data_IF_339241973083
#
_entry.id   IF_339241973083
#
_cell.length_a   1.000
_cell.length_b   1.000
_cell.length_c   1.000
_cell.angle_alpha   90.00
_cell.angle_beta   90.00
_cell.angle_gamma   90.00
#
_symmetry.space_group_name_H-M   'P 1'
#
loop_
_entity.id
_entity.type
_entity.pdbx_description
1 polymer ?
#
# COMPACT_ATOMS: atom_id res chain seq x y z
N UNK A 1 -7.63 10.68 -9.59
CA UNK A 1 -6.67 10.60 -8.71
C UNK A 1 -5.39 12.14 -8.64
N UNK A 2 -4.40 12.08 -8.03
CA UNK A 2 -3.72 13.41 -7.99
C UNK A 2 -2.34 13.25 -9.06
N UNK A 3 -1.80 14.25 -9.12
CA UNK A 3 -0.98 14.29 -10.56
C UNK A 3 0.89 14.07 -9.60
N UNK A 4 0.87 14.67 -8.00
CA UNK A 4 1.74 13.96 -7.60
C UNK A 4 1.54 12.73 -6.60
N UNK A 5 1.09 11.90 -7.81
CA UNK A 5 1.17 10.28 -7.32
C UNK A 5 1.62 9.64 -8.57
N UNK A 6 2.75 8.76 -8.25
CA UNK A 6 3.16 7.58 -9.08
C UNK A 6 2.07 6.85 -8.48
N UNK A 7 1.70 5.68 -9.32
CA UNK A 7 0.96 4.01 -9.47
C UNK A 7 2.35 3.32 -9.91
N UNK A 8 2.76 2.51 -8.67
CA UNK A 8 3.47 1.14 -8.79
C UNK A 8 2.34 -0.01 -8.53
N UNK A 9 2.20 -0.69 -9.43
CA UNK A 9 1.99 -1.81 -9.28
C UNK A 9 3.08 -2.85 -9.45
N UNK A 10 3.24 -4.07 -7.72
CA UNK A 10 3.97 -4.79 -8.23
C UNK A 10 3.76 -6.24 -7.90
N UNK A 11 4.45 -7.07 -8.71
CA UNK A 11 4.26 -8.31 -9.00
C UNK A 11 5.75 -9.31 -8.41
N UNK A 12 5.80 -10.46 -7.53
CA UNK A 12 6.94 -10.96 -7.98
C UNK A 12 6.67 -12.74 -7.53
N UNK A 13 5.50 -12.79 -8.33
CA UNK A 13 5.31 -14.31 -8.50
C UNK A 13 4.77 -14.10 -10.22
N UNK A 14 5.73 -14.94 -11.34
CA UNK A 14 5.75 -15.08 -12.53
C UNK A 14 4.44 -15.57 -12.67
N UNK A 15 3.80 -16.51 -11.99
CA UNK A 15 1.97 -17.00 -12.27
C UNK A 15 1.75 -16.03 -12.43
N UNK A 16 1.35 -15.08 -11.67
CA UNK A 16 0.78 -14.01 -11.72
C UNK A 16 0.75 -13.00 -12.63
N UNK A 17 2.36 -12.69 -13.20
CA UNK A 17 2.41 -11.66 -13.69
C UNK A 17 1.07 -10.96 -15.34
N UNK A 18 0.23 -12.13 -15.59
CA UNK A 18 -0.75 -11.72 -16.48
C UNK A 18 -1.69 -11.12 -15.70
N UNK A 19 -2.25 -11.47 -14.92
CA UNK A 19 -3.36 -10.72 -14.07
C UNK A 19 -3.01 -9.12 -13.14
N UNK A 20 -1.81 -9.47 -13.04
CA UNK A 20 -1.08 -7.51 -12.35
C UNK A 20 -1.13 -6.93 -13.68
N UNK A 21 -0.67 -7.70 -14.83
CA UNK A 21 -0.27 -6.37 -15.66
C UNK A 21 -1.91 -6.14 -16.43
N UNK A 22 -3.06 -6.87 -16.03
CA UNK A 22 -4.18 -6.66 -16.78
C UNK A 22 -4.94 -5.35 -15.29
N UNK A 23 -4.45 -5.63 -13.74
CA UNK A 23 -4.54 -4.75 -12.96
C UNK A 23 -4.30 -3.72 -12.87
N UNK A 24 -2.67 -3.54 -13.49
CA UNK A 24 -1.90 -2.52 -13.95
C UNK A 24 -2.73 -1.38 -15.23
N UNK A 25 -2.80 -1.93 -15.86
CA UNK A 25 -3.88 -1.49 -17.30
C UNK A 25 -5.07 -0.59 -16.83
N UNK A 26 -6.29 -1.58 -15.86
CA UNK A 26 -7.27 -1.10 -15.28
C UNK A 26 -7.01 0.67 -14.66
N UNK A 27 -6.20 0.01 -13.34
CA UNK A 27 -5.71 1.24 -12.76
C UNK A 27 -5.26 2.64 -13.55
N UNK A 28 -4.40 2.08 -14.55
CA UNK A 28 -4.09 3.26 -15.61
C UNK A 28 -5.42 4.14 -16.24
N UNK A 29 -6.38 2.84 -16.39
CA UNK A 29 -7.79 3.31 -17.35
C UNK A 29 -8.32 4.80 -16.60
N UNK A 30 -8.44 4.45 -15.12
CA UNK A 30 -8.81 5.37 -13.99
C UNK A 30 -8.63 6.99 -14.28
N UNK A 31 -7.38 6.85 -14.39
CA UNK A 31 -5.85 8.35 -14.87
C UNK A 31 -6.21 8.96 -13.57
N UNK A 32 -5.17 10.18 -13.92
CA UNK A 32 -4.94 11.41 -12.79
C UNK A 32 -3.94 11.09 -12.01
N UNK A 33 -2.93 10.13 -11.85
CA UNK A 33 -1.60 9.66 -11.94
C UNK A 33 -0.79 10.75 -12.64
N UNK A 34 0.30 11.21 -12.01
CA UNK A 34 1.49 11.74 -12.61
C UNK A 34 2.17 11.06 -13.18
N UNK A 35 2.80 9.58 -12.70
CA UNK A 35 3.52 8.48 -13.94
C UNK A 35 2.67 7.13 -13.24
N UNK A 36 3.08 6.34 -13.73
CA UNK A 36 2.37 4.64 -13.59
C UNK A 36 3.25 3.94 -13.74
N UNK A 37 3.75 2.86 -13.21
CA UNK A 37 4.92 1.85 -13.16
C UNK A 37 4.83 0.59 -12.83
N UNK A 38 4.70 -0.40 -13.67
CA UNK A 38 4.45 -2.19 -13.64
C UNK A 38 5.90 -2.34 -13.33
N UNK A 39 6.42 -3.29 -12.03
CA UNK A 39 7.38 -3.97 -11.92
C UNK A 39 6.90 -5.37 -12.02
N UNK A 40 7.28 -6.31 -12.67
CA UNK A 40 7.11 -7.88 -12.84
C UNK A 40 8.68 -8.16 -12.62
N UNK A 41 8.68 -9.17 -11.53
CA UNK A 41 10.20 -10.08 -11.28
C UNK A 41 9.35 -11.25 -10.98
N UNK A 42 10.41 -12.09 -11.16
CA UNK A 42 10.29 -13.47 -10.92
C UNK A 42 11.27 -13.80 -9.75
N UNK A 43 10.51 -13.72 -8.27
CA UNK A 43 11.13 -13.78 -7.44
C UNK A 43 10.68 -14.40 -6.02
N UNK A 44 11.60 -14.56 -4.79
CA UNK A 44 11.07 -15.37 -3.79
C UNK A 44 10.40 -14.29 -2.60
N UNK A 45 10.15 -14.59 -1.71
CA UNK A 45 9.47 -13.52 -1.16
C UNK A 45 10.29 -12.81 -0.49
N UNK A 46 11.37 -13.51 0.01
CA UNK A 46 12.16 -12.28 0.63
C UNK A 46 13.03 -11.58 -0.30
N UNK A 47 13.54 -11.90 -1.56
CA UNK A 47 13.35 -10.77 -2.84
C UNK A 47 12.34 -9.90 -2.65
N UNK A 48 11.08 -10.48 -3.00
CA UNK A 48 9.91 -9.45 -3.38
C UNK A 48 10.11 -8.16 -1.89
N UNK A 49 10.31 -8.55 -0.64
CA UNK A 49 10.67 -7.50 0.14
C UNK A 49 11.82 -7.09 0.11
N UNK A 50 12.88 -7.21 -0.42
CA UNK A 50 13.77 -6.06 -0.81
C UNK A 50 13.46 -5.68 -1.74
N UNK A 51 12.74 -5.76 -2.90
CA UNK A 51 11.96 -4.85 -3.41
C UNK A 51 11.00 -3.71 -3.08
N UNK A 52 10.12 -4.21 -2.23
CA UNK A 52 9.49 -3.36 -1.67
C UNK A 52 10.16 -2.03 -0.32
N UNK A 53 10.87 -2.71 0.15
CA UNK A 53 11.51 -2.14 1.19
C UNK A 53 12.80 -1.09 0.79
N UNK A 54 13.73 -1.95 -0.36
CA UNK A 54 15.15 -0.82 -1.17
C UNK A 54 14.31 -0.15 -2.37
N UNK A 55 13.68 -0.42 -2.93
CA UNK A 55 13.87 -0.31 -4.27
C UNK A 55 12.74 0.92 -4.68
N UNK A 56 11.53 0.83 -4.12
CA UNK A 56 10.68 1.62 -4.59
C UNK A 56 11.09 3.17 -4.91
N UNK A 57 11.54 3.61 -3.90
CA UNK A 57 11.61 5.11 -3.97
C UNK A 57 12.85 5.22 -5.47
N UNK A 58 13.24 4.74 -5.79
CA UNK A 58 14.20 4.88 -7.06
C UNK A 58 12.85 5.22 -8.36
N UNK A 59 11.77 4.82 -8.45
CA UNK A 59 10.74 4.73 -8.86
C UNK A 59 9.49 5.72 -9.11
N UNK A 60 9.70 6.80 -8.44
CA UNK A 60 8.92 7.54 -8.08
C UNK A 60 9.73 9.16 -8.63
N UNK A 61 9.26 10.14 -8.85
CA UNK A 61 8.90 11.99 -9.26
C UNK A 61 8.50 12.45 -8.69
N UNK A 62 7.66 12.04 -8.49
CA UNK A 62 6.44 12.59 -7.50
C UNK A 62 6.43 12.39 -6.01
N UNK A 63 5.48 13.25 -5.35
CA UNK A 63 5.70 13.17 -3.84
C UNK A 63 5.06 11.86 -3.37
N UNK A 64 4.34 11.43 -4.07
CA UNK A 64 3.89 9.89 -3.40
C UNK A 64 4.07 9.34 -4.69
N UNK A 65 3.54 7.73 -3.74
CA UNK A 65 3.24 5.98 -4.72
C UNK A 65 2.20 5.74 -3.90
N UNK A 66 1.31 5.81 -4.76
CA UNK A 66 0.34 4.49 -4.57
C UNK A 66 0.61 3.11 -5.22
N UNK A 67 1.44 1.97 -3.90
CA UNK A 67 1.95 1.02 -4.35
C UNK A 67 0.59 -0.18 -3.98
N UNK A 68 0.50 -0.91 -5.13
CA UNK A 68 -0.71 -2.02 -5.42
C UNK A 68 0.14 -3.41 -5.85
N UNK A 69 -0.25 -4.49 -5.38
CA UNK A 69 -0.05 -5.88 -5.21
C UNK A 69 -1.34 -6.92 -6.02
N UNK A 70 -1.11 -7.46 -6.46
CA UNK A 70 -2.01 -8.86 -7.21
C UNK A 70 -3.79 -8.85 -6.47
N UNK A 71 -3.35 -8.23 -4.98
CA UNK A 71 -4.55 -8.77 -4.10
C UNK A 71 -4.75 -7.53 -3.25
N UNK A 72 -4.28 -5.90 -3.80
CA UNK A 72 -4.54 -4.57 -3.25
C UNK A 72 -4.48 -3.66 -4.56
N UNK A 73 -6.15 -2.99 -4.39
CA UNK A 73 -6.30 -2.11 -5.41
C UNK A 73 -7.28 -0.80 -5.21
N UNK A 74 -7.62 -0.07 -6.16
CA UNK A 74 -8.84 1.14 -6.08
C UNK A 74 -10.11 -0.11 -6.30
N UNK A 75 -10.99 0.38 -5.64
CA UNK A 75 -12.34 -0.43 -5.07
C UNK A 75 -13.14 1.11 -6.02
N UNK A 76 -13.14 2.41 -5.15
CA UNK A 76 -14.12 3.53 -5.73
C UNK A 76 -13.09 4.49 -5.66
N UNK A 77 -12.75 4.63 -7.32
CA UNK A 77 -11.70 5.91 -7.40
C UNK A 77 -12.43 6.87 -7.18
N UNK A 78 -13.76 6.88 -7.07
CA UNK A 78 -14.27 8.86 -6.75
C UNK A 78 -14.47 9.05 -5.22
N UNK A 79 -13.69 7.96 -4.18
CA UNK A 79 -13.86 8.29 -3.11
C UNK A 79 -11.93 8.88 -3.06
N UNK A 80 -10.85 9.48 -3.74
CA UNK A 80 -10.01 10.09 -3.50
C UNK A 80 -10.06 10.82 -2.73
N UNK A 81 -8.95 11.37 -1.74
CA UNK A 81 -9.11 12.74 -0.69
C UNK A 81 -7.75 12.92 -1.42
N UNK A 82 -7.42 14.07 -1.57
CA UNK A 82 -6.43 14.51 -1.67
C UNK A 82 -5.67 14.80 0.71
N UNK A 83 -6.61 14.97 0.97
CA UNK A 83 -6.01 15.15 2.43
C UNK A 83 -5.01 14.11 2.98
N UNK A 84 -4.77 12.90 2.10
CA UNK A 84 -4.29 11.84 2.07
C UNK A 84 -2.37 11.85 1.96
N UNK A 85 -2.08 12.90 1.05
CA UNK A 85 -0.73 13.24 0.56
C UNK A 85 -0.60 14.47 2.01
N UNK A 86 -1.25 14.91 3.00
CA UNK A 86 -0.21 15.03 4.62
C UNK A 86 0.00 13.61 5.50
N UNK A 87 0.17 12.89 4.91
CA UNK A 87 0.55 11.43 5.18
C UNK A 87 1.71 11.13 4.75
N UNK A 88 2.93 10.62 5.38
CA UNK A 88 3.95 10.12 4.63
C UNK A 88 3.68 8.26 4.32
N UNK A 89 2.74 7.74 5.26
CA UNK A 89 2.52 6.28 5.09
C UNK A 89 0.77 6.40 5.63
N UNK A 90 -0.10 5.84 4.30
CA UNK A 90 -1.56 5.41 4.49
C UNK A 90 -1.39 4.45 4.16
N UNK A 91 -2.33 3.26 4.97
CA UNK A 91 -2.33 2.03 4.73
C UNK A 91 -3.47 1.46 5.36
N UNK A 92 -4.40 -0.12 5.12
CA UNK A 92 -5.42 -0.22 6.11
C UNK A 92 -5.09 -0.64 7.18
N UNK A 93 -5.64 -0.21 8.37
CA UNK A 93 -5.95 -0.18 9.66
C UNK A 93 -5.69 -1.79 10.39
N UNK A 94 -4.77 -2.17 10.96
CA UNK A 94 -5.02 -3.22 12.13
C UNK A 94 -6.46 -3.31 13.22
N UNK A 95 -7.04 -4.69 13.33
CA UNK A 95 -7.69 -5.19 14.79
C UNK A 95 -7.05 -4.70 15.82
N UNK A 96 -7.91 -3.74 17.12
CA UNK A 96 -7.06 -3.32 18.22
C UNK A 96 -6.78 -4.24 18.77
N UNK A 97 -7.50 -5.38 18.70
CA UNK A 97 -7.56 -6.87 19.47
C UNK A 97 -5.48 -7.10 19.47
N UNK A 98 -4.90 -6.82 18.38
CA UNK A 98 -3.63 -6.96 17.94
C UNK A 98 -3.11 -6.14 19.17
N UNK A 99 -2.92 -5.17 19.73
CA UNK A 99 -2.63 -4.49 20.46
C UNK A 99 -1.16 -3.97 20.28
N UNK A 100 -1.21 -3.32 19.27
CA UNK A 100 -0.53 -2.80 18.74
C UNK A 100 -0.25 -1.38 18.54
N UNK A 101 0.91 -0.37 19.21
CA UNK A 101 0.42 0.95 19.37
C UNK A 101 0.09 1.79 17.87
N UNK A 102 0.89 1.73 17.09
CA UNK A 102 0.41 1.92 15.76
C UNK A 102 -0.57 1.36 15.50
N UNK A 103 -1.60 1.48 14.84
CA UNK A 103 -2.52 0.53 14.22
C UNK A 103 -3.01 0.57 12.36
N UNK A 104 -1.90 1.34 12.04
CA UNK A 104 -1.71 1.12 10.37
C UNK A 104 -1.37 0.75 9.81
N UNK A 105 -1.19 -0.37 8.87
CA UNK A 105 -0.06 -0.79 8.43
C UNK A 105 -0.45 -1.12 6.50
N UNK A 106 0.29 -2.40 6.65
CA UNK A 106 -0.10 -3.19 4.99
C UNK A 106 0.59 -1.85 3.98
N UNK A 107 1.59 -3.14 3.42
CA UNK A 107 2.56 -2.44 2.14
C UNK A 107 1.43 -2.78 1.05
N UNK A 108 0.34 -4.06 0.84
CA UNK A 108 -0.27 -4.32 -0.73
C UNK A 108 -0.70 -3.59 -1.06
N UNK A 109 -1.46 -2.62 -0.59
CA UNK A 109 -2.19 -1.74 -1.13
C UNK A 109 -1.71 -0.02 0.24
N UNK A 110 -1.34 0.27 -0.42
CA UNK A 110 -0.79 1.77 0.21
C UNK A 110 -0.38 2.88 -0.30
N UNK A 111 -0.68 3.86 0.45
CA UNK A 111 0.06 5.91 -0.40
C UNK A 111 1.23 5.91 0.61
N UNK A 112 2.65 6.41 -0.02
CA UNK A 112 3.61 6.16 0.64
C UNK A 112 4.18 7.65 0.42
N UNK A 113 5.16 8.38 1.11
CA UNK A 113 5.71 9.95 0.07
C UNK A 113 7.09 8.81 -0.14
N UNK A 114 7.42 10.03 -1.07
CA UNK A 114 8.91 9.74 -1.35
C UNK A 114 9.84 9.54 -0.27
N UNK A 115 9.29 10.78 0.94
CA UNK A 115 10.56 10.47 2.00
C UNK A 115 10.21 9.63 2.80
N UNK A 116 9.07 8.95 2.91
CA UNK A 116 8.86 7.46 3.46
C UNK A 116 10.17 6.25 2.87
N UNK A 117 9.66 5.95 1.52
CA UNK A 117 10.23 5.19 0.55
C UNK A 117 12.17 5.42 0.98
N UNK A 118 12.64 6.54 0.64
CA UNK A 118 14.22 6.68 1.52
C UNK A 118 14.18 6.21 2.45
N UNK A 119 13.24 6.43 3.78
CA UNK A 119 14.09 5.56 4.81
C UNK A 119 13.78 4.47 4.95
N UNK A 120 12.43 3.98 4.48
CA UNK A 120 12.41 2.31 3.87
C UNK A 120 14.00 1.70 3.53
N UNK A 121 14.01 2.45 2.31
CA UNK A 121 15.13 1.70 1.29
C UNK A 121 16.65 2.18 2.73
N UNK A 122 16.95 3.16 3.42
CA UNK A 122 17.82 3.01 4.38
C UNK A 122 17.41 2.55 5.15
N UNK A 123 16.76 1.55 6.20
CA UNK A 123 16.39 0.43 7.06
C UNK A 123 16.29 -0.57 6.51
N UNK A 124 15.90 -0.64 5.39
CA UNK A 124 15.91 -2.39 4.92
C UNK A 124 17.34 -3.06 5.20
N UNK A 125 18.65 -2.66 5.19
CA UNK A 125 19.40 -3.91 5.72
C UNK A 125 19.46 -4.08 7.25
N UNK A 126 18.49 -3.35 7.65
CA UNK A 126 18.09 -3.61 8.99
C UNK A 126 17.07 -5.12 9.28
N UNK A 127 16.84 -5.24 8.30
CA UNK A 127 15.06 -6.46 8.04
C UNK A 127 15.73 -7.58 8.18
N UNK A 128 14.89 -8.37 9.32
CA UNK A 128 15.47 -10.02 9.71
C UNK A 128 14.46 -10.62 9.16
N UNK A 129 13.52 -10.28 8.29
CA UNK A 129 12.56 -11.34 7.65
C UNK A 129 11.18 -11.62 8.35
N UNK A 130 10.86 -10.34 8.85
CA UNK A 130 9.58 -9.78 9.12
C UNK A 130 8.81 -9.57 7.78
N UNK A 131 7.30 -9.77 8.04
CA UNK A 131 6.56 -9.08 7.04
C UNK A 131 6.83 -7.23 6.87
N UNK A 132 6.64 -7.01 5.60
CA UNK A 132 7.41 -6.14 5.51
C UNK A 132 6.69 -4.82 6.25
N UNK A 133 5.21 -4.66 6.07
CA UNK A 133 4.07 -3.60 6.71
C UNK A 133 4.42 -3.63 8.44
N UNK A 134 4.75 -5.12 9.19
CA UNK A 134 5.39 -5.48 10.15
C UNK A 134 6.52 -4.81 10.77
N UNK A 135 7.54 -4.54 9.93
CA UNK A 135 8.72 -4.14 9.70
C UNK A 135 8.67 -2.29 9.95
N UNK A 136 8.44 -1.71 8.40
CA UNK A 136 7.75 -0.80 8.30
C UNK A 136 6.85 -0.09 9.53
N UNK A 137 5.71 -0.74 9.71
CA UNK A 137 4.93 0.40 10.89
C UNK A 137 5.17 -0.07 12.48
N UNK A 138 5.53 -1.19 12.90
CA UNK A 138 6.37 -1.67 13.84
C UNK A 138 7.37 -1.40 14.62
N UNK A 139 8.51 -2.04 13.47
CA UNK A 139 10.13 -2.68 14.33
C UNK A 139 10.09 -0.87 13.88
N UNK A 140 10.37 -0.25 13.10
CA UNK A 140 10.68 0.82 12.55
C UNK A 140 9.84 2.17 12.81
N UNK A 141 8.49 1.71 13.30
CA UNK A 141 7.62 3.05 13.70
C UNK A 141 8.53 3.95 14.64
N UNK A 142 8.94 3.67 15.74
CA UNK A 142 9.73 4.91 16.48
C UNK A 142 10.43 5.71 15.93
N UNK A 143 11.36 5.47 15.40
CA UNK A 143 12.43 5.99 14.68
C UNK A 143 12.09 6.59 13.28
N UNK A 144 10.98 6.01 12.62
CA UNK A 144 10.64 6.81 11.51
C UNK A 144 10.10 7.78 12.22
N UNK A 145 9.01 8.01 13.33
CA UNK A 145 8.30 9.04 13.52
C UNK A 145 9.30 10.11 14.45
N UNK A 146 10.58 9.81 15.05
CA UNK A 146 11.61 10.96 15.39
C UNK A 146 12.24 11.47 14.38
N UNK A 147 12.22 10.89 12.97
CA UNK A 147 12.87 11.83 11.81
C UNK A 147 11.16 12.70 11.19
N UNK A 148 10.46 12.65 11.55
CA UNK A 148 9.18 13.58 11.36
C UNK A 148 8.03 12.43 10.03
N UNK A 149 8.00 11.54 9.92
CA UNK A 149 7.24 10.53 9.30
C UNK A 149 6.00 10.34 10.04
N UNK A 150 5.10 11.00 9.53
CA UNK A 150 3.66 11.24 9.44
C UNK A 150 2.84 9.91 8.92
N UNK A 151 2.32 9.14 10.13
CA UNK A 151 1.34 7.72 9.77
C UNK A 151 0.20 8.49 9.94
N UNK A 152 -0.54 8.12 8.73
CA UNK A 152 -2.28 8.00 8.77
C UNK A 152 -2.58 7.60 10.31
N UNK A 153 -3.58 8.31 11.01
CA UNK A 153 -4.55 8.08 11.99
C UNK A 153 -5.81 6.63 11.42
N UNK A 154 -6.10 5.90 12.43
CA UNK A 154 -6.84 5.08 12.07
C UNK A 154 -8.48 5.36 10.78
N UNK A 155 -8.77 6.47 11.49
CA UNK A 155 -9.83 6.97 10.98
C UNK A 155 -10.11 7.32 9.38
N UNK A 156 -8.96 8.16 9.18
CA UNK A 156 -8.32 8.40 7.69
C UNK A 156 -7.73 7.36 7.20
N UNK A 157 -7.42 6.24 7.96
CA UNK A 157 -7.31 5.31 7.27
C UNK A 157 -7.89 3.56 6.90
N UNK A 158 -9.19 3.93 7.46
CA UNK A 158 -10.16 3.71 7.15
C UNK A 158 -10.79 4.01 5.85
N UNK A 159 -10.54 5.14 5.69
CA UNK A 159 -11.35 5.22 4.30
C UNK A 159 -11.00 4.80 3.26
N UNK A 160 -9.00 4.78 3.41
CA UNK A 160 -8.24 4.94 2.50
C UNK A 160 -8.54 3.24 1.94
N UNK A 161 -8.31 2.77 3.03
CA UNK A 161 -7.86 0.75 2.82
C UNK A 161 -8.81 0.13 3.44
N UNK A 162 -9.45 -1.05 3.25
CA UNK A 162 -10.07 -1.80 3.78
C UNK A 162 -9.25 -3.42 3.77
N UNK A 163 -9.14 -3.84 5.01
CA UNK A 163 -8.42 -5.48 5.02
C UNK A 163 -9.05 -6.34 5.84
N UNK A 164 -9.18 -5.99 7.07
CA UNK A 164 -9.73 -6.62 8.66
C UNK A 164 -11.05 -5.82 9.00
N UNK A 165 -11.38 -6.84 9.74
CA UNK A 165 -12.94 -6.38 10.29
C UNK A 165 -12.99 -5.38 11.55
N UNK A 166 -12.62 -4.34 11.21
CA UNK A 166 -12.36 -3.32 12.56
C UNK A 166 -13.61 -2.37 13.36
N UNK A 167 -13.89 -2.80 14.27
CA UNK A 167 -14.80 -1.91 14.78
C UNK A 167 -15.26 -0.06 14.59
N UNK A 168 -14.11 0.70 13.73
CA UNK A 168 -14.21 1.69 13.41
C UNK A 168 -14.32 2.03 11.70
N UNK A 169 -13.77 0.76 11.32
CA UNK A 169 -15.10 0.60 9.86
C UNK A 169 -15.63 -0.53 9.90
N UNK A 170 -17.16 -0.58 10.11
CA UNK A 170 -18.30 -1.31 10.23
C UNK A 170 -18.73 -1.22 8.21
N UNK A 171 -18.16 0.14 7.40
CA UNK A 171 -19.02 -0.31 6.37
C UNK A 171 -18.23 -0.94 5.31
N UNK A 172 -17.14 -1.69 5.39
CA UNK A 172 -16.58 -2.93 4.56
C UNK A 172 -16.06 -2.01 3.13
N UNK A 173 -15.18 -3.17 2.21
CA UNK A 173 -14.83 -2.66 1.31
C UNK A 173 -15.42 -1.50 0.33
N UNK A 174 -16.86 -1.63 0.00
CA UNK A 174 -17.47 -1.18 -0.47
C UNK A 174 -17.87 0.80 0.07
N UNK A 175 -16.97 1.02 1.06
CA UNK A 175 -17.15 2.64 1.52
C UNK A 175 -15.62 2.75 1.62
N UNK A 176 -14.42 2.21 1.20
CA UNK A 176 -13.10 2.63 1.47
C UNK A 176 -12.61 2.65 -0.19
N UNK A 177 -11.71 3.49 -0.48
CA UNK A 177 -10.83 3.75 -1.62
C UNK A 177 -10.41 2.82 -2.41
N UNK A 178 -9.77 1.86 -1.53
CA UNK A 178 -9.48 0.90 -2.10
C UNK A 178 -9.21 -0.38 -1.22
N UNK A 179 -9.00 -1.22 -1.06
CA UNK A 179 -8.78 -2.53 -0.36
C UNK A 179 -7.49 -3.62 -0.16
N UNK A 180 -7.30 -4.62 0.71
CA UNK A 180 -5.74 -5.23 0.36
C UNK A 180 -6.76 -7.23 0.91
N UNK A 181 -5.91 -7.75 0.44
CA UNK A 181 -6.24 -9.31 0.52
C UNK A 181 -7.97 -9.64 0.97
N UNK A 182 -7.88 -10.97 1.60
CA UNK A 182 -9.29 -11.59 1.91
C UNK A 182 -10.44 -10.87 2.44
N UNK A 183 -11.36 -9.78 1.20
CA UNK A 183 -12.48 -9.41 1.76
C UNK A 183 -13.67 -10.29 2.08
N UNK A 184 -13.53 -10.15 3.47
CA UNK A 184 -15.21 -10.89 4.11
C UNK A 184 -15.51 -12.27 3.22
N UNK A 185 -14.31 -13.19 2.86
CA UNK A 185 -14.37 -14.40 2.13
C UNK A 185 -14.67 -14.33 0.70
N UNK A 186 -14.17 -13.21 0.16
CA UNK A 186 -14.49 -12.78 -1.12
C UNK A 186 -12.81 -12.89 -1.61
N UNK A 187 -12.24 -13.37 -2.72
CA UNK A 187 -10.98 -12.70 -3.09
C UNK A 187 -10.82 -11.93 -4.28
N UNK A 188 -9.83 -11.25 -4.35
CA UNK A 188 -9.38 -10.01 -4.85
C UNK A 188 -10.09 -10.66 -6.26
N UNK A 189 -9.81 -11.56 -6.84
CA UNK A 189 -10.43 -11.65 -8.28
C UNK A 189 -11.99 -12.05 -8.13
N UNK A 190 -12.75 -11.63 -7.31
CA UNK A 190 -14.13 -11.52 -7.48
C UNK A 190 -14.88 -10.03 -7.64
N UNK A 191 -13.43 -9.41 -7.63
CA UNK A 191 -13.44 -7.67 -7.77
C UNK A 191 -13.19 -7.86 -9.42
N UNK A 192 -12.55 -8.52 -10.15
CA UNK A 192 -11.69 -8.26 -11.27
C UNK A 192 -12.89 -8.69 -12.17
N UNK A 193 -13.62 -7.84 -13.00
CA UNK A 193 -14.62 -7.86 -13.69
C UNK A 193 -14.32 -7.61 -15.24
N UNK A 194 -12.89 -7.74 -15.53
CA UNK A 194 -12.54 -6.63 -16.55
C UNK A 194 -11.75 -7.69 -17.57
#
# INVERSE_FOLDING_TARGET
MNKDVTLIVFEGLKTRHEQSEKLFNHLCGLGGFGDAVYIAEDCNYQQAMHWELGRFADYIDTSHALICTHDGFIANAHLWQDAWLDYDMVGAPWPASWNVGHRVGNTGFTLQSQKFLEMASKAEPLWKGEAGDVFLCRTMEKEFKSNGIKYAPVDVASAFSWEHYIHENTAGADRSFGFHGWVAGKSAEQYYTF
#
